data_IF_164192705353
#
_entry.id   IF_164192705353
#
_cell.length_a   1.000
_cell.length_b   1.000
_cell.length_c   1.000
_cell.angle_alpha   90.00
_cell.angle_beta   90.00
_cell.angle_gamma   90.00
#
_symmetry.space_group_name_H-M   'P 1'
#
loop_
_entity.id
_entity.type
_entity.pdbx_description
1 polymer ?
#
# COMPACT_ATOMS: atom_id res chain seq x y z
N UNK A 1 -4.62 43.17 -27.65
CA UNK A 1 -3.66 42.29 -27.74
C UNK A 1 -3.38 41.40 -26.66
N UNK A 2 -4.18 41.66 -25.50
CA UNK A 2 -3.75 40.71 -23.91
C UNK A 2 -5.22 40.28 -23.99
N UNK A 3 -6.01 40.00 -24.21
CA UNK A 3 -6.83 38.85 -24.04
C UNK A 3 -7.55 37.77 -24.92
N UNK A 4 -6.10 37.66 -26.25
CA UNK A 4 -5.81 36.73 -26.94
C UNK A 4 -4.97 35.57 -26.50
N UNK A 5 -3.76 35.89 -25.52
CA UNK A 5 -2.68 35.95 -25.14
C UNK A 5 -2.94 34.88 -23.57
N UNK A 6 -4.20 35.84 -23.14
CA UNK A 6 -4.65 34.84 -21.80
C UNK A 6 -5.95 33.72 -22.10
N UNK A 7 -6.65 33.81 -23.16
CA UNK A 7 -7.24 33.06 -23.91
C UNK A 7 -6.87 31.88 -23.92
N UNK A 8 -5.31 31.91 -24.20
CA UNK A 8 -4.67 30.39 -25.13
C UNK A 8 -3.74 30.00 -24.23
N UNK A 9 -3.59 30.27 -23.11
CA UNK A 9 -2.62 30.08 -21.94
C UNK A 9 -4.25 28.93 -20.83
N UNK A 10 -5.13 29.77 -20.38
CA UNK A 10 -6.38 29.16 -20.13
C UNK A 10 -6.69 27.88 -20.56
N UNK A 11 -6.47 27.70 -22.55
CA UNK A 11 -7.13 26.96 -23.03
C UNK A 11 -6.25 25.92 -23.33
N UNK A 12 -4.69 26.25 -23.38
CA UNK A 12 -4.11 25.22 -23.10
C UNK A 12 -3.43 24.42 -21.51
N UNK A 13 -3.81 25.12 -20.39
CA UNK A 13 -4.29 24.80 -19.59
C UNK A 13 -5.39 23.87 -19.10
N UNK A 14 -6.49 24.05 -19.65
CA UNK A 14 -7.44 22.73 -19.82
C UNK A 14 -7.18 22.02 -20.51
N UNK A 15 -6.97 22.32 -21.38
CA UNK A 15 -6.26 20.71 -22.33
C UNK A 15 -5.26 20.01 -22.04
N UNK A 16 -4.24 20.16 -20.78
CA UNK A 16 -3.57 20.05 -20.05
C UNK A 16 -4.05 18.96 -18.87
N UNK A 17 -5.19 20.17 -18.35
CA UNK A 17 -6.09 19.07 -17.61
C UNK A 17 -6.66 18.27 -17.84
N UNK A 18 -7.60 18.34 -19.12
CA UNK A 18 -8.16 17.52 -19.55
C UNK A 18 -7.28 15.84 -20.07
N UNK A 19 -6.06 16.41 -20.44
CA UNK A 19 -5.41 15.33 -20.74
C UNK A 19 -5.05 14.44 -19.57
N UNK A 20 -4.51 14.95 -18.32
CA UNK A 20 -4.45 13.82 -16.79
C UNK A 20 -6.07 13.43 -16.57
N UNK A 21 -7.03 13.92 -17.35
CA UNK A 21 -8.16 12.99 -16.90
C UNK A 21 -8.02 11.69 -17.91
N UNK A 22 -7.45 11.36 -18.21
CA UNK A 22 -7.26 10.26 -19.05
C UNK A 22 -6.16 8.92 -18.01
N UNK A 23 -7.23 8.30 -17.43
CA UNK A 23 -6.40 7.17 -16.81
C UNK A 23 -5.77 5.87 -17.78
N UNK A 24 -4.06 6.30 -17.36
CA UNK A 24 -3.53 5.22 -18.31
C UNK A 24 -3.15 4.31 -17.72
N UNK A 25 -3.23 3.65 -16.75
CA UNK A 25 -3.10 2.50 -16.36
C UNK A 25 -4.34 1.67 -16.31
N UNK A 26 -5.40 2.05 -16.86
CA UNK A 26 -6.66 1.23 -16.97
C UNK A 26 -6.73 -0.17 -18.39
N UNK A 27 -5.52 -0.68 -18.75
CA UNK A 27 -5.07 -1.62 -19.73
C UNK A 27 -5.21 -3.03 -18.75
N UNK A 28 -6.10 -3.56 -19.31
CA UNK A 28 -5.55 -5.40 -18.70
C UNK A 28 -4.54 -6.31 -19.24
N UNK A 29 -3.53 -6.53 -18.33
CA UNK A 29 -2.25 -7.57 -18.76
C UNK A 29 -3.04 -8.78 -19.31
N UNK A 30 -2.94 -9.75 -20.01
CA UNK A 30 -3.86 -11.16 -20.48
C UNK A 30 -2.57 -12.15 -19.97
N UNK A 31 -3.17 -12.37 -18.64
CA UNK A 31 -1.84 -13.36 -18.18
C UNK A 31 -3.14 -14.29 -17.09
N UNK A 32 -3.06 -15.64 -17.77
CA UNK A 32 -3.47 -16.66 -17.59
C UNK A 32 -3.30 -16.94 -15.82
N UNK A 33 -4.65 -16.77 -15.08
CA UNK A 33 -4.03 -16.57 -13.25
C UNK A 33 -4.88 -18.10 -12.72
N UNK A 34 -4.46 -18.64 -11.90
CA UNK A 34 -4.59 -19.56 -10.88
C UNK A 34 -5.64 -18.86 -9.83
N UNK A 35 -7.20 -19.18 -9.49
CA UNK A 35 -8.33 -18.31 -8.24
C UNK A 35 -8.40 -19.36 -7.56
N UNK A 36 -8.58 -18.55 -6.21
CA UNK A 36 -9.51 -19.69 -5.71
C UNK A 36 -10.85 -19.21 -5.87
N UNK A 37 -11.85 -20.27 -4.92
CA UNK A 37 -12.96 -19.82 -5.50
C UNK A 37 -13.53 -18.61 -4.29
N UNK A 38 -14.92 -18.14 -5.22
CA UNK A 38 -15.28 -17.01 -4.85
C UNK A 38 -15.22 -17.09 -3.46
N UNK A 39 -15.90 -16.18 -2.78
CA UNK A 39 -16.50 -16.07 -1.46
C UNK A 39 -15.20 -16.20 -0.20
N UNK A 40 -15.84 -15.47 0.87
CA UNK A 40 -15.40 -15.75 2.27
C UNK A 40 -15.34 -16.91 2.71
N UNK A 41 -14.76 -17.71 3.50
CA UNK A 41 -14.98 -18.46 3.95
C UNK A 41 -13.59 -18.95 5.06
N UNK A 42 -13.72 -20.01 6.08
CA UNK A 42 -12.83 -20.64 6.83
C UNK A 42 -11.85 -21.34 5.44
N UNK A 43 -12.57 -21.80 4.81
CA UNK A 43 -12.27 -22.84 3.69
C UNK A 43 -11.18 -22.24 2.81
N UNK A 44 -11.17 -20.59 2.37
CA UNK A 44 -10.66 -19.99 1.75
C UNK A 44 -9.63 -19.38 2.26
N UNK A 45 -9.38 -18.61 3.59
CA UNK A 45 -8.34 -18.80 4.35
C UNK A 45 -7.17 -19.97 4.76
N UNK A 46 -7.57 -21.38 4.87
CA UNK A 46 -6.79 -22.24 4.74
C UNK A 46 -6.58 -22.76 3.27
N UNK A 47 -6.98 -22.40 2.39
CA UNK A 47 -6.57 -23.01 0.77
C UNK A 47 -5.58 -21.43 0.52
N UNK A 48 -5.63 -20.09 0.99
CA UNK A 48 -4.65 -19.17 0.90
C UNK A 48 -3.22 -19.42 1.57
N UNK A 49 -3.09 -20.35 3.08
CA UNK A 49 -2.25 -20.18 3.63
C UNK A 49 -1.58 -21.69 3.35
N UNK A 50 -2.22 -22.74 2.89
CA UNK A 50 -1.63 -23.84 2.36
C UNK A 50 -1.13 -23.36 0.41
N UNK A 51 -1.71 -22.92 -0.04
CA UNK A 51 -1.04 -21.71 -1.36
C UNK A 51 0.78 -21.35 -1.43
N UNK A 52 0.35 -20.63 -0.26
CA UNK A 52 1.90 -19.94 0.36
C UNK A 52 2.27 -20.68 0.78
N UNK A 53 2.30 -22.32 1.37
CA UNK A 53 3.08 -23.07 1.89
C UNK A 53 3.44 -22.37 3.57
N UNK A 54 2.55 -21.76 4.35
CA UNK A 54 2.85 -21.26 5.48
C UNK A 54 2.94 -22.13 6.57
N UNK A 55 3.44 -21.26 7.80
CA UNK A 55 3.82 -21.87 9.15
C UNK A 55 2.55 -22.33 9.72
N UNK A 56 2.05 -23.35 10.64
CA UNK A 56 0.87 -23.05 11.10
C UNK A 56 0.46 -22.31 12.22
N UNK A 57 1.49 -21.53 12.93
CA UNK A 57 1.45 -20.48 13.47
C UNK A 57 0.43 -18.70 13.01
N UNK A 58 1.01 -18.93 11.34
CA UNK A 58 0.38 -17.98 11.14
C UNK A 58 -1.32 -18.41 10.08
N UNK A 59 -1.36 -19.46 9.91
CA UNK A 59 -2.75 -19.87 9.98
C UNK A 59 -3.33 -20.25 11.51
N UNK A 60 -3.41 -19.90 12.04
CA UNK A 60 -3.76 -19.83 13.50
C UNK A 60 -4.02 -18.34 13.68
N UNK A 61 -3.20 -17.61 13.36
CA UNK A 61 -3.97 -16.25 13.33
C UNK A 61 -4.31 -15.35 12.30
N UNK A 62 -4.61 -16.42 11.07
CA UNK A 62 -5.40 -15.78 9.99
C UNK A 62 -6.92 -16.10 10.81
N UNK A 63 -6.93 -17.50 10.99
CA UNK A 63 -8.62 -17.97 11.68
C UNK A 63 -8.87 -16.99 12.97
N UNK A 64 -7.83 -16.77 13.93
CA UNK A 64 -8.60 -16.25 14.87
C UNK A 64 -9.20 -14.47 14.36
N UNK A 65 -8.16 -13.60 13.10
CA UNK A 65 -8.75 -12.62 12.74
C UNK A 65 -9.87 -13.63 12.28
N UNK A 66 -9.99 -14.07 11.21
CA UNK A 66 -11.30 -14.65 10.24
C UNK A 66 -13.07 -14.29 11.40
N UNK A 67 -11.97 -15.32 12.02
CA UNK A 67 -13.52 -15.38 13.32
C UNK A 67 -13.61 -14.25 14.10
N UNK A 68 -12.69 -13.48 14.35
CA UNK A 68 -12.79 -12.23 15.12
C UNK A 68 -13.89 -11.13 13.60
N UNK A 69 -13.41 -11.22 12.58
CA UNK A 69 -14.33 -9.92 11.42
C UNK A 69 -15.78 -10.28 11.34
N UNK A 70 -16.10 -11.58 11.84
CA UNK A 70 -17.34 -12.25 11.49
C UNK A 70 -18.52 -11.86 12.64
N UNK A 71 -17.65 -11.39 13.63
CA UNK A 71 -18.44 -10.85 14.54
C UNK A 71 -18.54 -9.29 15.00
N UNK A 72 -17.40 -8.40 13.61
CA UNK A 72 -17.24 -7.12 13.48
C UNK A 72 -18.55 -6.44 12.98
N UNK A 73 -19.13 -5.43 13.33
CA UNK A 73 -19.79 -4.35 12.34
C UNK A 73 -19.08 -3.60 10.98
N UNK A 74 -20.24 -3.21 10.31
CA UNK A 74 -19.44 -2.47 9.17
C UNK A 74 -19.29 -0.88 10.01
N UNK A 75 -18.02 -0.58 10.00
CA UNK A 75 -17.55 0.83 10.60
C UNK A 75 -18.65 1.92 9.61
N UNK A 76 -19.26 2.66 10.29
CA UNK A 76 -20.19 3.78 9.92
C UNK A 76 -19.92 5.56 10.30
N UNK A 77 -18.56 5.26 10.72
CA UNK A 77 -17.95 6.84 11.09
C UNK A 77 -16.96 7.69 10.44
N UNK A 78 -17.00 6.88 8.30
CA UNK A 78 -16.67 7.73 7.66
C UNK A 78 -17.75 8.70 7.01
N UNK A 79 -16.93 9.67 6.58
CA UNK A 79 -17.93 10.39 5.62
C UNK A 79 -17.62 10.43 3.97
N UNK A 80 -18.43 8.69 3.83
CA UNK A 80 -18.15 8.31 2.46
C UNK A 80 -19.40 7.32 2.56
N UNK A 81 -19.68 8.21 1.11
CA UNK A 81 -21.01 6.75 1.22
C UNK A 81 -20.82 5.92 -0.17
N UNK A 82 -20.83 4.65 0.02
CA UNK A 82 -21.24 3.62 -0.92
C UNK A 82 -21.88 2.28 -0.89
N UNK A 83 -22.13 1.46 -1.75
CA UNK A 83 -23.38 0.64 -1.73
C UNK A 83 -22.50 -0.79 -0.41
N UNK A 84 -23.41 -1.48 0.13
CA UNK A 84 -23.04 -2.65 0.95
C UNK A 84 -22.25 -3.34 0.32
N UNK A 85 -21.02 -3.87 0.87
CA UNK A 85 -20.04 -4.77 0.16
C UNK A 85 -20.39 -6.07 0.40
N UNK A 86 -20.81 -6.94 -0.63
CA UNK A 86 -20.98 -8.31 -0.80
C UNK A 86 -19.21 -8.84 -0.39
N UNK A 87 -19.09 -9.51 0.71
CA UNK A 87 -17.84 -10.08 0.87
C UNK A 87 -17.96 -11.25 -0.09
N UNK A 88 -19.07 -11.75 -0.48
CA UNK A 88 -18.98 -13.09 -0.73
C UNK A 88 -18.80 -13.21 -2.55
N UNK A 89 -18.75 -11.78 -3.16
CA UNK A 89 -18.71 -11.70 -4.63
C UNK A 89 -17.48 -11.31 -5.37
N UNK A 90 -16.21 -11.23 -4.04
CA UNK A 90 -14.77 -11.36 -4.14
C UNK A 90 -14.09 -12.45 -4.70
N UNK A 91 -13.24 -12.81 -5.82
CA UNK A 91 -11.87 -13.67 -5.13
C UNK A 91 -10.56 -12.64 -4.21
N UNK A 92 -10.47 -14.23 -3.20
CA UNK A 92 -9.10 -13.47 -2.50
C UNK A 92 -8.14 -14.38 -2.26
N UNK A 93 -7.82 -14.70 -3.48
CA UNK A 93 -6.78 -15.42 -4.09
C UNK A 93 -6.34 -15.44 -5.66
N UNK A 94 -6.01 -14.66 -6.70
CA UNK A 94 -5.05 -14.64 -7.68
C UNK A 94 -3.48 -14.71 -7.97
N UNK A 95 -3.06 -15.10 -8.80
CA UNK A 95 -1.88 -15.65 -8.82
C UNK A 95 -1.51 -16.12 -10.22
N UNK A 96 -0.39 -15.19 -11.00
CA UNK A 96 0.01 -15.75 -12.02
C UNK A 96 -0.01 -17.00 -12.18
N UNK A 97 -0.10 -18.43 -13.45
CA UNK A 97 0.30 -19.61 -13.60
C UNK A 97 1.70 -19.54 -13.81
N UNK A 98 2.56 -18.59 -14.12
CA UNK A 98 3.51 -18.96 -14.46
C UNK A 98 4.65 -18.70 -13.43
N UNK A 99 4.39 -18.42 -11.92
CA UNK A 99 5.01 -17.79 -10.59
C UNK A 99 5.38 -19.34 -10.25
N UNK A 100 5.68 -20.21 -10.42
CA UNK A 100 6.30 -21.41 -9.56
C UNK A 100 7.63 -21.35 -9.42
N UNK A 101 8.42 -20.28 -10.18
CA UNK A 101 9.59 -20.13 -9.89
C UNK A 101 9.95 -18.44 -10.17
N UNK A 102 9.28 -17.89 -8.71
CA UNK A 102 10.08 -16.15 -8.91
C UNK A 102 11.39 -15.87 -9.21
N UNK A 103 11.71 -14.76 -10.58
CA UNK A 103 12.58 -14.55 -11.00
C UNK A 103 13.07 -13.90 -10.51
N UNK A 104 14.87 -14.22 -10.68
CA UNK A 104 15.98 -13.71 -9.59
C UNK A 104 16.30 -12.49 -10.16
N UNK A 105 15.92 -12.23 -11.64
CA UNK A 105 16.32 -10.82 -12.08
C UNK A 105 14.95 -10.37 -12.96
N UNK A 106 14.66 -8.95 -13.88
CA UNK A 106 14.07 -8.97 -14.88
C UNK A 106 14.10 -9.73 -15.99
N UNK A 107 15.49 -10.15 -16.21
CA UNK A 107 15.62 -10.72 -17.64
C UNK A 107 15.03 -12.05 -17.56
N UNK A 108 14.83 -12.45 -16.63
CA UNK A 108 13.81 -14.12 -16.18
C UNK A 108 12.21 -13.93 -16.08
N UNK A 109 12.31 -12.33 -15.96
CA UNK A 109 10.55 -12.00 -15.90
C UNK A 109 9.52 -12.55 -17.44
N UNK A 110 8.27 -12.61 -17.27
CA UNK A 110 7.67 -13.02 -18.73
C UNK A 110 7.80 -11.39 -19.22
N UNK A 111 8.08 -11.46 -20.54
CA UNK A 111 8.14 -10.44 -21.84
C UNK A 111 6.31 -9.60 -21.54
N UNK A 112 5.74 -10.35 -21.17
CA UNK A 112 3.89 -9.52 -20.89
C UNK A 112 4.02 -8.47 -19.93
N UNK A 113 4.89 -9.21 -19.02
CA UNK A 113 4.83 -8.43 -17.70
C UNK A 113 5.64 -6.74 -17.84
N UNK A 114 7.07 -7.95 -18.61
CA UNK A 114 7.32 -6.03 -18.67
C UNK A 114 7.15 -5.21 -19.26
N UNK A 115 6.33 -5.48 -20.88
CA UNK A 115 5.56 -4.90 -21.57
C UNK A 115 4.54 -4.36 -20.50
N UNK A 116 3.99 -4.55 -19.35
CA UNK A 116 3.09 -4.48 -18.53
C UNK A 116 4.07 -3.25 -17.99
N UNK A 117 4.84 -2.68 -17.56
CA UNK A 117 5.79 -2.05 -16.40
C UNK A 117 6.06 -1.10 -17.64
N UNK A 118 6.40 -1.40 -18.66
CA UNK A 118 6.88 0.03 -19.99
C UNK A 118 5.20 0.80 -19.91
N UNK A 119 3.95 -0.01 -20.05
CA UNK A 119 2.46 0.52 -19.92
C UNK A 119 2.20 1.24 -19.00
N UNK A 120 2.73 0.99 -18.03
CA UNK A 120 2.21 1.67 -16.35
C UNK A 120 3.41 2.86 -16.20
N UNK A 121 4.28 2.80 -17.26
CA UNK A 121 4.94 4.19 -17.57
C UNK A 121 6.21 4.21 -16.34
N UNK A 122 6.48 3.06 -15.67
CA UNK A 122 7.48 3.18 -14.89
C UNK A 122 8.12 3.31 -15.61
N UNK A 123 9.09 4.68 -15.21
CA UNK A 123 10.46 5.18 -16.06
C UNK A 123 10.99 4.37 -16.17
N UNK A 124 11.46 4.63 -17.35
CA UNK A 124 12.87 3.56 -17.56
C UNK A 124 14.22 4.21 -17.00
N UNK A 125 13.77 5.12 -16.48
CA UNK A 125 14.87 4.85 -15.46
C UNK A 125 14.79 4.34 -14.43
N UNK A 126 13.63 3.83 -13.83
CA UNK A 126 13.56 2.72 -12.94
C UNK A 126 13.90 1.01 -13.65
N UNK A 127 13.42 1.07 -14.72
CA UNK A 127 13.49 0.16 -15.75
C UNK A 127 15.57 0.26 -16.02
N UNK A 128 16.12 1.26 -16.57
CA UNK A 128 17.49 1.38 -16.54
C UNK A 128 18.19 1.47 -15.27
N UNK A 129 17.66 2.01 -14.02
CA UNK A 129 17.92 1.36 -12.82
C UNK A 129 17.85 0.37 -12.09
N UNK A 130 17.09 -0.19 -12.75
CA UNK A 130 16.52 -2.04 -12.65
C UNK A 130 17.64 -3.07 -13.06
N UNK A 131 18.29 -1.64 -14.74
CA UNK A 131 19.28 -2.43 -15.22
C UNK A 131 20.81 -2.22 -14.69
N UNK A 132 21.17 -1.63 -13.96
CA UNK A 132 22.36 -1.26 -13.13
C UNK A 132 22.80 0.38 -13.29
N UNK A 133 22.42 1.47 -13.72
CA UNK A 133 23.00 3.02 -14.31
C UNK A 133 22.17 3.60 -12.77
N UNK A 134 23.28 4.04 -12.59
CA UNK A 134 23.52 5.02 -11.27
C UNK A 134 23.06 6.00 -10.14
N UNK A 135 21.65 5.23 -9.84
CA UNK A 135 20.88 5.86 -8.78
C UNK A 135 20.14 4.86 -8.50
N UNK A 136 20.51 3.64 -7.35
CA UNK A 136 20.05 2.70 -7.02
C UNK A 136 18.60 2.74 -6.34
N UNK A 137 17.89 2.45 -7.16
CA UNK A 137 16.36 2.14 -6.08
C UNK A 137 16.35 0.47 -5.87
N UNK A 138 15.79 -0.13 -4.50
CA UNK A 138 15.70 -1.77 -5.14
C UNK A 138 13.64 -1.07 -5.34
N UNK A 139 13.43 -2.15 -6.12
CA UNK A 139 12.08 -2.38 -6.44
C UNK A 139 11.44 -3.61 -6.72
N UNK A 140 10.81 -3.90 -5.48
CA UNK A 140 9.69 -4.92 -5.62
C UNK A 140 8.26 -4.78 -6.37
N UNK A 141 7.70 -5.62 -6.79
CA UNK A 141 6.46 -5.95 -7.63
C UNK A 141 5.46 -6.65 -7.26
N UNK A 142 4.38 -6.54 -6.69
CA UNK A 142 3.29 -6.99 -6.39
C UNK A 142 2.52 -7.22 -7.42
N UNK A 143 2.07 -8.38 -8.06
CA UNK A 143 0.46 -8.53 -9.55
C UNK A 143 -0.40 -9.69 -8.68
N UNK A 144 -1.58 -9.22 -8.52
CA UNK A 144 -2.40 -9.60 -7.65
C UNK A 144 -2.26 -9.93 -6.18
N UNK A 145 -1.86 -11.84 -5.87
CA UNK A 145 -1.87 -11.70 -4.34
C UNK A 145 -0.25 -12.57 -4.63
N UNK A 146 1.03 -11.95 -5.71
CA UNK A 146 1.84 -12.67 -5.42
C UNK A 146 3.26 -11.29 -5.73
N UNK A 147 3.93 -11.73 -5.02
CA UNK A 147 5.63 -11.00 -5.34
C UNK A 147 6.35 -11.64 -6.57
N UNK A 148 6.74 -10.70 -7.75
CA UNK A 148 6.76 -11.38 -9.00
C UNK A 148 8.35 -11.11 -9.26
N UNK A 149 9.08 -9.71 -8.45
CA UNK A 149 10.53 -9.55 -8.83
C UNK A 149 10.97 -9.32 -7.40
N UNK A 150 12.00 -8.77 -7.00
CA UNK A 150 12.85 -8.10 -6.06
C UNK A 150 14.27 -7.96 -6.56
N UNK A 151 14.59 -6.79 -7.16
CA UNK A 151 15.93 -6.37 -7.43
C UNK A 151 16.84 -6.18 -6.74
N UNK A 152 18.45 -5.82 -6.84
CA UNK A 152 18.79 -5.49 -5.74
C UNK A 152 19.30 -6.09 -4.54
N UNK A 153 19.10 -7.52 -4.62
CA UNK A 153 18.61 -7.92 -3.13
C UNK A 153 20.14 -8.72 -2.35
N UNK A 154 21.30 -8.88 -3.35
CA UNK A 154 22.63 -9.02 -3.20
C UNK A 154 23.10 -8.05 -2.86
N UNK A 155 23.21 -6.27 -3.16
CA UNK A 155 23.49 -5.64 -2.38
C UNK A 155 22.72 -5.70 -1.32
N UNK A 156 22.07 -5.41 -0.70
CA UNK A 156 21.03 -4.92 0.19
C UNK A 156 21.43 -5.97 1.45
N UNK A 157 21.32 -7.38 1.22
CA UNK A 157 21.75 -8.37 1.74
C UNK A 157 23.70 -8.24 2.05
N UNK A 158 24.41 -7.86 1.48
CA UNK A 158 25.64 -7.41 1.88
C UNK A 158 25.77 -6.21 2.84
N UNK A 159 24.63 -5.33 3.17
CA UNK A 159 24.69 -4.31 4.51
C UNK A 159 23.56 -5.10 5.49
N UNK A 160 23.38 -6.54 5.31
CA UNK A 160 22.38 -6.93 6.19
C UNK A 160 20.90 -6.53 5.95
N UNK A 161 20.46 -6.36 4.99
CA UNK A 161 19.21 -5.19 4.91
C UNK A 161 18.27 -6.27 4.24
N UNK A 162 17.09 -6.59 4.95
CA UNK A 162 16.27 -7.69 4.50
C UNK A 162 15.33 -6.83 3.27
N UNK A 163 14.85 -6.75 2.10
CA UNK A 163 13.74 -6.74 1.58
C UNK A 163 13.26 -7.92 0.93
N UNK A 164 11.77 -8.37 1.22
CA UNK A 164 11.59 -9.33 0.42
C UNK A 164 10.13 -9.45 0.53
N UNK A 165 9.21 -10.25 0.06
CA UNK A 165 7.95 -10.62 0.20
C UNK A 165 7.79 -10.95 1.74
N UNK A 166 6.65 -10.63 1.91
CA UNK A 166 5.93 -11.05 3.35
C UNK A 166 5.52 -12.42 3.41
N UNK A 167 5.52 -13.38 1.86
CA UNK A 167 5.48 -14.32 2.17
C UNK A 167 6.48 -15.25 2.38
N UNK A 168 7.81 -14.55 1.97
CA UNK A 168 9.43 -15.23 1.89
C UNK A 168 9.73 -14.64 3.55
N UNK A 169 9.21 -13.72 4.20
CA UNK A 169 9.83 -13.31 5.24
C UNK A 169 9.53 -14.22 6.25
N UNK A 170 7.86 -14.85 6.15
CA UNK A 170 7.18 -15.69 7.12
C UNK A 170 8.23 -16.68 7.35
N UNK A 171 9.05 -17.39 6.08
CA UNK A 171 10.17 -18.61 6.41
C UNK A 171 11.01 -18.46 6.69
N UNK A 172 11.56 -17.24 5.77
CA UNK A 172 13.06 -17.44 6.05
C UNK A 172 13.37 -16.15 7.43
N UNK A 173 12.58 -15.47 7.71
CA UNK A 173 12.88 -14.68 8.89
C UNK A 173 11.23 -15.07 9.99
N UNK A 174 11.08 -16.03 10.50
CA UNK A 174 9.69 -16.04 11.55
C UNK A 174 9.88 -15.50 12.74
N UNK A 175 11.03 -15.44 13.19
CA UNK A 175 11.16 -14.71 14.46
C UNK A 175 10.51 -12.98 14.37
N UNK A 176 11.42 -12.48 13.28
CA UNK A 176 10.79 -11.10 13.06
C UNK A 176 9.77 -10.87 13.15
N UNK A 177 8.98 -11.69 12.05
CA UNK A 177 7.31 -11.31 11.69
C UNK A 177 7.07 -11.61 12.85
N UNK A 178 7.18 -12.86 13.83
CA UNK A 178 6.27 -12.87 14.97
C UNK A 178 6.00 -11.89 15.89
N UNK A 179 7.45 -11.52 16.26
CA UNK A 179 7.28 -9.97 16.78
C UNK A 179 6.82 -8.74 16.86
N UNK A 180 7.46 -8.36 15.41
CA UNK A 180 6.36 -7.13 14.94
C UNK A 180 5.57 -7.32 13.57
N UNK A 181 4.79 -8.80 13.21
CA UNK A 181 3.86 -8.35 12.58
C UNK A 181 2.24 -8.59 14.00
N UNK A 182 1.60 -7.28 13.28
CA UNK A 182 0.13 -7.15 14.44
C UNK A 182 0.63 -6.05 15.71
N UNK A 183 1.90 -5.83 15.85
CA UNK A 183 2.64 -5.08 16.92
C UNK A 183 1.99 -3.63 16.94
N UNK A 184 1.54 -3.08 15.76
CA UNK A 184 1.35 -1.71 15.36
C UNK A 184 -0.01 -1.78 15.14
N UNK A 185 -0.65 -2.40 14.15
CA UNK A 185 -2.19 -2.82 14.09
C UNK A 185 -2.47 -4.24 14.36
N UNK A 186 -2.75 -4.26 15.52
CA UNK A 186 -3.36 -5.71 15.44
C UNK A 186 -4.66 -6.13 14.80
N UNK A 187 -4.29 -7.49 14.51
CA UNK A 187 -5.87 -7.45 13.73
C UNK A 187 -6.74 -7.55 14.05
N UNK A 188 -7.71 -6.94 15.34
CA UNK A 188 -9.00 -6.36 15.78
C UNK A 188 -9.07 -4.98 15.49
N UNK A 189 -8.12 -4.31 15.25
CA UNK A 189 -8.35 -2.80 15.06
C UNK A 189 -9.18 -2.38 14.08
N UNK A 190 -10.20 -2.60 12.90
CA UNK A 190 -11.14 -2.56 12.52
C UNK A 190 -11.36 -3.19 11.53
N UNK A 191 -12.72 -3.42 10.70
CA UNK A 191 -13.23 -4.06 9.76
C UNK A 191 -11.89 -4.37 9.08
N UNK A 192 -11.78 -3.85 8.32
CA UNK A 192 -11.04 -4.41 7.01
C UNK A 192 -9.21 -4.75 7.23
N UNK A 193 -8.95 -4.10 8.55
CA UNK A 193 -7.95 -4.31 9.42
C UNK A 193 -7.52 -5.80 9.73
N UNK A 194 -8.68 -6.68 10.01
CA UNK A 194 -9.52 -7.93 10.22
C UNK A 194 -9.48 -8.28 9.11
N UNK A 195 -9.86 -8.49 8.33
CA UNK A 195 -10.26 -9.06 6.95
C UNK A 195 -9.21 -8.78 6.47
N UNK A 196 -7.99 -8.20 6.19
CA UNK A 196 -6.24 -8.04 5.52
C UNK A 196 -5.77 -9.44 6.50
N UNK A 197 -5.91 -8.99 7.98
CA UNK A 197 -4.80 -10.26 8.57
C UNK A 197 -5.87 -11.63 8.30
N UNK A 198 -6.88 -11.57 8.11
CA UNK A 198 -7.48 -12.96 7.90
C UNK A 198 -6.88 -13.56 6.58
N UNK A 199 -6.68 -12.62 5.44
CA UNK A 199 -6.67 -13.02 4.08
C UNK A 199 -5.56 -12.52 3.06
N UNK A 200 -4.65 -11.47 3.86
CA UNK A 200 -3.61 -11.29 3.05
C UNK A 200 -2.76 -12.02 2.15
N UNK A 201 -2.38 -11.77 0.98
CA UNK A 201 -1.56 -12.39 0.04
C UNK A 201 0.03 -12.55 -0.18
N UNK A 202 0.12 -10.64 -0.51
CA UNK A 202 1.63 -10.78 -0.21
C UNK A 202 1.33 -9.21 0.51
N UNK A 203 2.73 -8.53 0.19
CA UNK A 203 3.10 -7.42 0.62
C UNK A 203 4.50 -7.21 0.59
N UNK A 204 5.19 -6.20 1.53
CA UNK A 204 6.48 -5.96 1.37
C UNK A 204 7.21 -6.30 3.24
N UNK A 205 8.20 -6.91 3.12
CA UNK A 205 9.05 -6.84 4.70
C UNK A 205 10.29 -6.66 4.37
N UNK A 206 10.41 -5.58 4.89
CA UNK A 206 11.65 -5.09 4.81
C UNK A 206 12.15 -4.72 7.17
N UNK A 207 13.50 -5.06 6.85
CA UNK A 207 14.29 -4.95 7.90
C UNK A 207 15.64 -4.07 7.87
N UNK A 208 15.57 -2.86 8.59
CA UNK A 208 17.33 -2.64 8.16
C UNK A 208 18.03 -3.01 9.82
N UNK A 209 18.86 -3.35 9.80
CA UNK A 209 20.03 -3.80 11.25
C UNK A 209 20.17 -2.35 11.62
N UNK A 210 20.87 -2.48 13.05
CA UNK A 210 21.10 -1.41 13.91
C UNK A 210 22.33 -0.86 13.23
N UNK A 211 22.11 0.25 13.00
CA UNK A 211 23.70 1.59 12.87
C UNK A 211 23.26 1.59 11.12
N UNK A 212 22.46 0.62 10.16
CA UNK A 212 22.59 0.77 8.96
C UNK A 212 22.01 1.89 8.01
N UNK A 213 22.37 2.32 7.67
CA UNK A 213 21.67 3.61 6.91
C UNK A 213 21.70 3.20 5.16
N UNK A 214 20.53 2.60 5.16
CA UNK A 214 19.47 1.73 3.73
C UNK A 214 20.40 2.49 2.85
N UNK A 215 21.02 1.70 1.88
CA UNK A 215 22.15 2.17 0.68
C UNK A 215 21.30 2.46 -0.67
N UNK A 216 19.82 3.03 -0.47
CA UNK A 216 19.17 2.68 -1.41
C UNK A 216 18.05 3.40 -1.02
N UNK A 217 16.45 4.11 -2.04
CA UNK A 217 15.53 3.97 -1.58
C UNK A 217 15.05 2.40 -2.02
N UNK A 218 14.29 2.03 -1.41
CA UNK A 218 13.17 1.00 -1.29
C UNK A 218 11.93 1.52 -2.38
N UNK A 219 11.27 0.43 -2.94
CA UNK A 219 9.83 0.61 -3.48
C UNK A 219 9.62 -0.66 -3.48
N UNK A 220 7.73 -0.55 -4.41
CA UNK A 220 6.93 -1.83 -4.13
C UNK A 220 5.96 -0.84 -4.79
N UNK A 221 5.88 -1.61 -6.12
CA UNK A 221 4.24 -1.68 -6.82
C UNK A 221 3.36 -2.31 -6.84
N UNK A 222 1.99 -2.17 -6.41
CA UNK A 222 1.03 -2.91 -6.07
C UNK A 222 0.21 -3.24 -7.72
N UNK A 223 -0.22 -3.69 -8.33
CA UNK A 223 -1.19 -3.73 -9.02
C UNK A 223 -2.24 -4.82 -8.80
N UNK A 224 -3.20 -4.46 -9.20
CA UNK A 224 -4.81 -5.53 -9.07
C UNK A 224 -4.84 -5.50 -10.79
N UNK A 225 -5.02 -6.65 -11.00
CA UNK A 225 -5.22 -7.06 -13.05
C UNK A 225 -6.59 -7.87 -12.95
N UNK A 226 -6.79 -9.27 -12.01
CA UNK A 226 -7.79 -9.76 -12.45
C UNK A 226 -9.29 -9.20 -11.57
N UNK A 227 -9.76 -9.68 -12.43
CA UNK A 227 -11.95 -9.49 -12.44
C UNK A 227 -12.26 -9.45 -11.11
N UNK A 228 -12.93 -9.04 -10.41
CA UNK A 228 -13.52 -9.19 -9.31
C UNK A 228 -12.76 -9.78 -7.94
N UNK A 229 -11.42 -9.20 -8.17
CA UNK A 229 -10.28 -9.57 -7.29
C UNK A 229 -10.05 -8.86 -6.34
N UNK A 230 -10.34 -9.32 -4.85
CA UNK A 230 -9.84 -8.04 -3.92
C UNK A 230 -8.25 -7.88 -3.74
N UNK A 231 -7.71 -6.87 -3.38
CA UNK A 231 -6.19 -6.70 -3.05
C UNK A 231 -6.15 -6.73 -1.38
N UNK A 232 -5.26 -7.64 -0.84
CA UNK A 232 -5.32 -7.68 -0.09
C UNK A 232 -3.50 -7.80 1.04
N UNK A 233 -2.90 -6.43 0.52
CA UNK A 233 -1.55 -6.49 0.94
C UNK A 233 -0.90 -6.16 2.57
N UNK A 234 0.00 -6.94 2.87
CA UNK A 234 0.86 -5.93 4.05
C UNK A 234 1.90 -5.77 4.46
N UNK A 235 2.49 -4.84 4.40
CA UNK A 235 3.52 -4.20 4.79
C UNK A 235 3.87 -3.81 6.17
N UNK A 236 5.13 -4.72 6.13
CA UNK A 236 6.28 -3.97 7.62
C UNK A 236 7.44 -3.89 7.03
N UNK A 237 7.49 -2.76 7.87
CA UNK A 237 8.53 -2.50 8.14
C UNK A 237 9.32 -1.73 9.38
N UNK A 238 10.78 -2.37 9.52
CA UNK A 238 11.26 -2.31 10.99
C UNK A 238 12.67 -2.24 10.66
N UNK A 239 12.74 -0.68 11.29
CA UNK A 239 14.18 -0.04 11.37
C UNK A 239 14.58 -0.15 12.70
N UNK A 240 16.00 -1.43 13.03
CA UNK A 240 16.55 -1.41 14.51
C UNK A 240 17.39 0.15 14.22
N UNK A 241 17.91 -0.10 15.87
CA UNK A 241 18.50 1.07 16.80
C UNK A 241 19.50 1.82 15.77
N UNK A 242 19.06 3.09 15.26
CA UNK A 242 20.07 4.24 14.82
C UNK A 242 19.89 3.92 13.41
N UNK A 243 18.79 3.14 12.86
CA UNK A 243 19.29 2.80 11.21
C UNK A 243 18.02 3.81 10.78
N UNK A 244 18.57 3.53 9.15
CA UNK A 244 17.55 4.56 8.34
C UNK A 244 17.15 3.92 6.78
N UNK A 245 15.82 4.27 6.68
CA UNK A 245 15.36 3.88 5.36
C UNK A 245 13.79 4.89 5.29
N UNK A 246 14.35 4.93 3.37
CA UNK A 246 13.18 5.50 2.80
C UNK A 246 12.59 4.61 2.16
N UNK A 247 11.35 4.65 1.90
CA UNK A 247 10.19 3.96 1.01
C UNK A 247 9.55 4.53 0.24
N UNK A 248 8.84 4.02 -0.97
CA UNK A 248 7.49 4.00 -1.52
C UNK A 248 7.18 3.31 -2.10
N UNK A 249 5.55 3.32 -2.56
CA UNK A 249 4.42 2.36 -2.50
C UNK A 249 3.85 3.30 -3.62
N UNK A 250 3.81 3.00 -4.63
CA UNK A 250 3.28 2.76 -6.23
C UNK A 250 1.89 1.79 -6.15
N UNK A 251 0.56 2.40 -6.32
CA UNK A 251 -0.30 1.52 -6.31
C UNK A 251 -1.70 1.85 -7.79
N UNK A 252 -1.47 0.83 -8.25
CA UNK A 252 -3.01 0.74 -9.84
C UNK A 252 -3.24 -0.47 -9.72
N UNK A 253 -4.83 0.00 -10.78
CA UNK A 253 -5.71 -0.98 -11.40
C UNK A 253 -6.17 -0.78 -12.49
N UNK A 254 -6.69 -1.64 -13.46
CA UNK A 254 -7.38 -1.36 -14.41
C UNK A 254 -8.34 -0.93 -14.38
N UNK A 255 -9.21 -0.18 -15.77
CA UNK A 255 -10.42 -0.03 -15.46
C UNK A 255 -11.38 -0.92 -15.55
N UNK A 256 -12.06 -0.89 -14.79
CA UNK A 256 -13.31 -2.23 -14.56
C UNK A 256 -14.99 -1.50 -13.84
N UNK A 257 -16.14 -1.93 -14.69
CA UNK A 257 -16.90 -1.55 -14.42
C UNK A 257 -18.02 -2.35 -13.08
N UNK A 258 -17.01 -2.88 -12.59
CA UNK A 258 -17.50 -3.51 -11.34
C UNK A 258 -16.59 -2.64 -10.25
N UNK A 259 -16.87 -2.45 -9.10
CA UNK A 259 -15.92 -1.57 -7.63
C UNK A 259 -14.68 -3.18 -7.63
N UNK A 260 -13.95 -2.89 -7.30
CA UNK A 260 -13.02 -3.50 -6.48
C UNK A 260 -12.16 -3.03 -5.02
N UNK A 261 -12.32 -4.69 -4.00
CA UNK A 261 -11.91 -4.24 -2.85
C UNK A 261 -10.35 -3.96 -2.47
N UNK A 262 -9.61 -2.98 -2.47
CA UNK A 262 -8.15 -2.88 -1.83
C UNK A 262 -7.87 -2.74 -0.10
N UNK A 263 -8.14 -3.59 0.85
CA UNK A 263 -7.55 -3.25 2.07
C UNK A 263 -6.34 -3.68 2.52
N UNK A 264 -5.90 -2.62 2.83
CA UNK A 264 -4.06 -3.15 2.57
C UNK A 264 -3.90 -2.82 4.27
N UNK A 265 -2.83 -3.55 4.88
CA UNK A 265 -1.84 -2.58 6.23
C UNK A 265 -1.02 -2.37 6.17
N UNK A 266 -0.16 -1.08 6.90
CA UNK A 266 0.88 -0.94 6.76
C UNK A 266 1.25 -0.71 8.20
N UNK A 267 2.32 -1.48 8.75
CA UNK A 267 3.22 -1.03 10.19
C UNK A 267 4.42 -0.39 9.97
N UNK A 268 4.63 0.22 10.77
CA UNK A 268 6.30 0.58 10.67
C UNK A 268 7.12 0.49 12.09
N UNK A 269 7.65 -0.08 12.45
CA UNK A 269 8.59 0.34 13.97
C UNK A 269 9.83 0.86 13.63
N UNK A 270 9.61 2.06 13.80
CA UNK A 270 11.16 2.67 14.19
C UNK A 270 11.76 2.76 15.81
N UNK A 271 12.37 1.87 15.95
CA UNK A 271 13.24 1.24 17.19
C UNK A 271 14.30 2.79 17.48
N UNK A 272 14.74 2.61 18.64
CA UNK A 272 15.73 4.10 18.91
C UNK A 272 16.84 5.08 18.30
N UNK A 273 16.40 6.18 18.09
CA UNK A 273 17.11 7.16 17.09
C UNK A 273 16.86 6.99 15.38
N UNK A 274 15.86 5.65 15.25
CA UNK A 274 15.65 5.26 13.98
C UNK A 274 14.78 6.27 12.89
N UNK A 275 14.94 6.04 11.81
CA UNK A 275 14.22 7.17 11.18
C UNK A 275 13.79 5.98 9.80
N UNK A 276 12.26 6.46 9.79
CA UNK A 276 11.67 6.06 8.29
C UNK A 276 11.01 7.12 7.68
N UNK A 277 10.94 7.07 6.36
CA UNK A 277 10.50 7.81 5.49
C UNK A 277 9.37 6.80 4.66
N UNK A 278 8.37 6.60 4.83
CA UNK A 278 7.07 6.50 4.07
C UNK A 278 6.56 7.58 2.78
N UNK A 279 6.50 6.95 1.74
CA UNK A 279 5.95 7.81 0.74
C UNK A 279 4.98 6.66 -0.09
N UNK A 280 3.83 7.22 -0.65
CA UNK A 280 2.97 6.66 -1.12
C UNK A 280 2.34 7.42 -2.18
N UNK A 281 2.54 6.88 -3.69
CA UNK A 281 1.64 7.68 -4.60
C UNK A 281 -0.02 6.58 -5.27
N UNK A 282 -1.06 6.77 -4.85
CA UNK A 282 -1.98 5.95 -4.75
C UNK A 282 -2.80 6.51 -6.02
N UNK A 283 -2.77 6.03 -7.46
CA UNK A 283 -3.37 6.22 -8.34
C UNK A 283 -4.34 4.97 -9.00
N UNK A 284 -5.52 4.13 -8.14
CA UNK A 284 -6.09 3.40 -8.48
C UNK A 284 -7.65 4.23 -9.33
N UNK A 285 -8.09 3.17 -10.08
CA UNK A 285 -9.01 3.50 -11.15
C UNK A 285 -10.08 4.34 -10.24
N UNK A 286 -10.92 5.06 -10.57
CA UNK A 286 -11.56 5.85 -9.73
C UNK A 286 -13.05 5.90 -10.17
N UNK A 287 -13.61 5.09 -11.04
CA UNK A 287 -14.33 4.67 -11.94
C UNK A 287 -14.76 5.49 -12.80
N UNK A 288 -15.85 5.55 -13.68
CA UNK A 288 -16.13 6.24 -15.03
C UNK A 288 -16.81 7.05 -14.78
N UNK A 289 -16.88 8.23 -15.81
CA UNK A 289 -17.40 9.13 -15.70
C UNK A 289 -18.33 9.70 -14.93
N UNK A 290 -19.49 8.54 -15.08
CA UNK A 290 -21.13 8.19 -14.36
C UNK A 290 -21.08 7.82 -12.54
N UNK A 291 -19.65 7.62 -12.32
CA UNK A 291 -19.26 7.01 -11.47
C UNK A 291 -19.12 5.54 -10.98
N UNK A 292 -19.58 5.00 -12.38
CA UNK A 292 -19.50 3.48 -12.30
C UNK A 292 -18.28 2.97 -11.78
N UNK A 293 -18.01 1.60 -11.26
CA UNK A 293 -16.79 0.81 -11.28
C UNK A 293 -15.92 1.41 -10.01
N UNK A 294 -14.58 1.27 -9.96
CA UNK A 294 -13.55 2.18 -9.38
C UNK A 294 -13.04 1.36 -8.36
N UNK A 295 -11.82 1.54 -7.49
CA UNK A 295 -11.29 0.60 -6.34
C UNK A 295 -11.62 1.33 -5.20
N UNK A 296 -12.51 0.68 -4.27
CA UNK A 296 -12.76 1.14 -2.59
C UNK A 296 -11.14 0.77 -2.01
N UNK A 297 -10.64 1.73 -2.01
CA UNK A 297 -9.68 2.11 -1.01
C UNK A 297 -9.42 2.01 0.43
N UNK A 298 -9.33 1.06 1.29
CA UNK A 298 -9.23 0.99 2.73
C UNK A 298 -7.95 0.53 3.19
N UNK A 299 -7.47 1.57 3.72
CA UNK A 299 -6.09 1.11 4.10
C UNK A 299 -5.67 1.62 5.74
N UNK A 300 -5.47 0.58 6.21
CA UNK A 300 -4.82 0.53 7.65
C UNK A 300 -3.20 1.12 7.32
N UNK A 301 -2.69 2.50 8.29
CA UNK A 301 -1.13 2.76 8.23
C UNK A 301 -1.37 3.16 9.18
N UNK A 302 -0.37 2.13 10.06
CA UNK A 302 0.55 3.01 11.71
C UNK A 302 2.01 2.72 11.78
N UNK A 303 2.54 3.83 11.97
CA UNK A 303 3.94 3.71 13.07
C UNK A 303 4.19 3.53 14.04
N UNK A 304 5.01 3.35 14.93
CA UNK A 304 5.51 3.17 16.17
C UNK A 304 6.93 3.89 16.55
N UNK A 305 7.35 5.15 17.12
CA UNK A 305 8.73 5.56 16.79
C UNK A 305 8.49 5.70 18.49
N UNK A 306 9.78 4.58 18.91
CA UNK A 306 10.65 4.73 19.92
C UNK A 306 11.87 6.34 20.24
N UNK A 307 12.61 6.01 21.46
CA UNK A 307 13.01 6.99 21.80
C UNK A 307 13.84 7.45 20.56
N UNK A 308 14.00 9.08 20.34
CA UNK A 308 14.17 9.91 19.78
C UNK A 308 14.28 9.34 18.03
N UNK A 309 12.96 8.66 17.83
CA UNK A 309 12.89 8.09 16.31
C UNK A 309 12.11 9.24 15.34
N UNK A 310 12.05 8.86 14.61
CA UNK A 310 11.18 9.33 13.47
C UNK A 310 10.80 8.78 12.33
N UNK A 311 9.59 9.23 12.33
CA UNK A 311 8.50 8.82 11.22
C UNK A 311 8.01 9.68 10.12
N UNK A 312 8.19 9.77 8.82
CA UNK A 312 7.52 10.67 7.96
C UNK A 312 6.59 10.30 7.18
N UNK A 313 5.28 10.32 7.22
CA UNK A 313 4.28 9.79 5.82
C UNK A 313 4.61 11.14 4.94
N UNK A 314 4.72 10.39 3.88
CA UNK A 314 3.88 11.79 2.11
C UNK A 314 3.29 10.61 1.49
N UNK A 315 2.14 11.39 1.24
CA UNK A 315 1.00 10.60 0.26
C UNK A 315 0.22 11.38 -0.64
N UNK A 316 0.20 10.72 -1.70
CA UNK A 316 -0.37 11.76 -2.96
C UNK A 316 -1.66 10.79 -3.21
N UNK A 317 -2.73 10.98 -2.99
CA UNK A 317 -4.23 10.51 -3.13
C UNK A 317 -4.53 10.72 -4.80
N UNK A 318 -4.87 10.46 -5.46
CA UNK A 318 -5.15 10.62 -6.79
C UNK A 318 -6.52 9.89 -7.65
N UNK A 319 -6.60 8.62 -7.19
CA UNK A 319 -7.35 7.64 -7.49
C UNK A 319 -8.32 7.37 -6.73
N UNK A 320 -8.97 6.20 -7.22
CA UNK A 320 -10.22 5.65 -6.30
C UNK A 320 -11.52 6.10 -6.39
N UNK A 321 -12.78 5.30 -6.48
CA UNK A 321 -13.92 5.52 -6.56
C UNK A 321 -14.00 5.74 -4.66
N UNK A 322 -13.70 5.16 -3.94
CA UNK A 322 -13.62 5.95 -2.50
C UNK A 322 -12.67 5.45 -1.52
N UNK A 323 -12.23 6.51 -1.08
CA UNK A 323 -10.98 6.58 -0.45
C UNK A 323 -10.96 6.31 0.99
N UNK A 324 -10.73 5.86 2.30
CA UNK A 324 -10.96 5.80 3.50
C UNK A 324 -9.39 5.12 3.84
N UNK A 325 -8.71 6.47 4.61
CA UNK A 325 -7.42 5.89 5.03
C UNK A 325 -6.39 7.35 6.32
N UNK A 326 -6.59 6.43 7.17
CA UNK A 326 -5.68 7.46 8.11
C UNK A 326 -3.96 7.12 8.66
N UNK A 327 -3.50 7.64 7.87
CA UNK A 327 -1.89 6.73 8.50
C UNK A 327 -1.53 7.89 9.72
N UNK A 328 -1.57 7.05 10.86
CA UNK A 328 -1.32 7.57 12.39
C UNK A 328 0.56 7.25 12.56
N UNK A 329 1.31 8.14 13.69
CA UNK A 329 2.36 7.84 14.73
C UNK A 329 1.78 7.71 15.61
N UNK A 330 2.32 6.41 16.20
CA UNK A 330 2.01 6.63 18.10
C UNK A 330 3.78 6.79 18.46
N UNK A 331 3.78 8.15 18.92
CA UNK A 331 5.46 8.70 19.26
C UNK A 331 5.63 8.05 20.99
N UNK A 332 5.79 7.11 21.17
CA UNK A 332 5.69 6.18 21.97
C UNK A 332 6.82 6.51 23.23
N UNK A 333 8.23 6.41 22.27
CA UNK A 333 9.59 7.22 23.01
C UNK A 333 9.46 8.62 23.15
N UNK A 334 10.38 8.96 24.30
CA UNK A 334 11.15 10.70 24.09
C UNK A 334 11.72 10.82 23.19
N UNK A 335 11.41 12.22 22.91
CA UNK A 335 11.95 13.12 21.62
C UNK A 335 11.19 12.21 20.53
N UNK A 336 10.20 11.63 20.16
CA UNK A 336 10.21 11.41 19.06
C UNK A 336 9.39 11.51 18.47
N UNK A 337 9.81 11.82 17.06
CA UNK A 337 9.03 12.51 15.98
C UNK A 337 8.20 11.66 15.01
N UNK A 338 6.86 12.65 14.63
CA UNK A 338 5.90 11.98 13.93
C UNK A 338 5.63 13.10 12.66
N UNK A 339 5.76 12.74 11.62
CA UNK A 339 5.22 14.00 10.22
C UNK A 339 4.54 12.92 9.48
N UNK A 340 3.77 13.89 8.65
CA UNK A 340 2.76 13.80 7.87
C UNK A 340 2.55 14.64 6.69
N UNK A 341 2.59 14.68 5.77
CA UNK A 341 2.53 15.51 3.87
C UNK A 341 1.67 14.62 3.48
N UNK A 342 0.30 15.49 3.04
CA UNK A 342 -0.33 15.00 2.12
C UNK A 342 -1.06 15.68 1.36
N UNK A 343 -1.66 15.18 -0.12
CA UNK A 343 -2.38 15.96 -0.95
C UNK A 343 -3.42 14.81 -1.79
N UNK A 344 -4.47 15.12 -1.10
CA UNK A 344 -5.79 14.17 -1.97
C UNK A 344 -6.18 15.25 -3.39
N UNK A 345 -6.88 14.76 -4.38
CA UNK A 345 -7.38 15.13 -5.15
C UNK A 345 -8.55 14.54 -5.89
N UNK A 346 -9.65 14.86 -5.95
CA UNK A 346 -10.88 14.20 -5.77
C UNK A 346 -11.56 14.87 -7.29
N UNK A 347 -12.36 14.20 -8.11
CA UNK A 347 -12.85 14.60 -9.18
C UNK A 347 -14.10 13.27 -9.60
N UNK A 348 -15.06 14.46 -10.56
CA UNK A 348 -16.27 13.48 -10.89
C UNK A 348 -16.99 12.88 -9.26
N UNK A 349 -17.37 11.63 -9.64
CA UNK A 349 -17.81 11.24 -8.12
C UNK A 349 -16.96 10.60 -7.47
N UNK A 350 -15.48 10.72 -7.46
CA UNK A 350 -14.74 10.26 -5.74
C UNK A 350 -14.50 10.76 -4.82
N UNK A 351 -15.19 9.93 -3.77
CA UNK A 351 -15.35 10.03 -2.34
C UNK A 351 -13.50 9.81 -1.53
N UNK A 352 -12.92 10.65 -0.26
CA UNK A 352 -12.24 10.57 -0.03
C UNK A 352 -12.12 11.18 0.99
N UNK A 353 -12.30 10.57 2.24
CA UNK A 353 -12.08 10.54 3.91
C UNK A 353 -10.35 9.65 4.26
N UNK A 354 -9.95 10.95 4.51
CA UNK A 354 -8.61 11.06 4.53
C UNK A 354 -7.67 11.84 6.08
N UNK A 355 -6.80 11.27 6.37
CA UNK A 355 -6.16 11.83 7.32
C UNK A 355 -5.49 11.37 7.84
N UNK A 356 -4.95 11.88 9.55
CA UNK A 356 -4.02 11.30 10.31
C UNK A 356 -4.12 11.61 11.93
N UNK A 357 -3.37 10.38 12.78
CA UNK A 357 -3.69 10.71 13.88
C UNK A 357 -1.98 10.45 14.49
N UNK A 358 -1.78 11.18 15.53
CA UNK A 358 -0.31 11.72 16.15
C UNK A 358 -0.96 11.44 17.38
N UNK A 359 -0.43 10.81 17.97
CA UNK A 359 -0.88 10.02 19.55
C UNK A 359 1.03 10.37 20.45
N UNK A 360 0.83 11.29 21.43
CA UNK A 360 1.82 11.74 21.75
C UNK A 360 1.94 11.02 23.25
N UNK A 361 2.89 9.73 23.57
CA UNK A 361 3.15 9.15 24.95
C UNK A 361 4.38 9.38 25.40
N UNK A 362 5.62 9.97 24.71
CA UNK A 362 6.71 9.90 25.57
C UNK A 362 7.08 11.35 25.47
N UNK A 363 8.01 11.68 26.23
CA UNK A 363 8.65 13.05 26.41
C UNK A 363 8.98 13.92 25.74
N UNK A 364 8.77 14.82 25.45
CA UNK A 364 9.48 15.97 24.20
C UNK A 364 9.17 15.56 23.12
N UNK A 365 7.87 15.13 22.75
CA UNK A 365 7.70 14.18 21.45
C UNK A 365 7.05 15.52 20.77
N UNK A 366 7.09 15.24 19.38
CA UNK A 366 7.05 16.39 18.29
C UNK A 366 5.62 15.67 17.15
N UNK A 367 5.19 16.48 16.55
CA UNK A 367 4.53 16.24 15.43
C UNK A 367 3.98 17.33 14.46
N UNK A 368 4.24 17.26 12.96
CA UNK A 368 3.90 17.99 11.88
C UNK A 368 2.69 17.21 11.56
N UNK A 369 1.70 17.94 10.66
CA UNK A 369 0.93 17.76 10.02
C UNK A 369 0.07 18.72 8.59
N UNK A 370 0.63 18.39 7.55
CA UNK A 370 0.58 19.20 6.82
C UNK A 370 -0.09 18.66 5.57
N UNK A 371 -1.79 18.93 5.23
CA UNK A 371 -2.94 18.12 4.73
C UNK A 371 -2.87 19.04 3.45
N UNK A 372 -3.23 18.95 2.74
CA UNK A 372 -3.63 19.29 0.67
C UNK A 372 -5.30 18.80 0.45
N UNK A 373 -5.85 19.22 -0.06
CA UNK A 373 -7.02 18.95 -0.63
C UNK A 373 -7.71 19.60 -1.69
N UNK A 374 -8.24 18.89 -2.83
CA UNK A 374 -8.41 19.60 -3.88
C UNK A 374 -9.97 18.72 -4.24
N UNK A 375 -11.04 19.23 -4.37
CA UNK A 375 -12.14 18.53 -5.04
C UNK A 375 -12.70 19.41 -6.06
N UNK A 376 -12.79 18.55 -7.29
CA UNK A 376 -13.80 18.95 -8.45
C UNK A 376 -14.90 18.20 -8.89
N UNK A 377 -15.54 18.54 -9.58
CA UNK A 377 -16.79 17.95 -9.91
C UNK A 377 -18.20 18.00 -8.91
N UNK A 378 -18.25 16.42 -8.80
CA UNK A 378 -19.17 15.91 -8.09
C UNK A 378 -18.68 15.22 -6.83
N UNK A 379 -17.22 15.48 -6.69
CA UNK A 379 -16.26 14.68 -5.49
C UNK A 379 -16.39 15.35 -4.22
N UNK A 380 -16.22 14.18 -3.07
CA UNK A 380 -16.39 14.73 -1.98
C UNK A 380 -14.90 14.59 -1.13
N UNK A 381 -14.22 15.47 -0.29
CA UNK A 381 -13.23 15.21 0.51
C UNK A 381 -13.42 15.78 1.37
N UNK A 382 -13.02 14.71 2.97
CA UNK A 382 -13.20 14.95 3.93
C UNK A 382 -11.56 14.45 4.49
N UNK A 383 -10.97 15.79 5.46
CA UNK A 383 -9.90 15.73 6.53
C UNK A 383 -10.15 15.42 7.94
N UNK A 384 -9.91 14.27 8.37
CA UNK A 384 -9.71 14.22 10.08
C UNK A 384 -8.40 13.72 10.59
N UNK A 385 -8.03 15.65 11.32
CA UNK A 385 -7.01 14.85 12.50
C UNK A 385 -7.11 14.91 13.58
N UNK A 386 -5.95 14.42 14.05
CA UNK A 386 -6.55 14.01 15.54
C UNK A 386 -4.83 13.85 16.25
N UNK A 387 -5.11 14.80 17.15
CA UNK A 387 -3.72 15.15 17.83
C UNK A 387 -3.97 14.68 19.15
N UNK A 388 -3.26 13.14 19.90
CA UNK A 388 -3.50 12.98 21.50
C UNK A 388 -2.68 13.11 22.27
N UNK A 389 -2.31 13.98 23.11
CA UNK A 389 -1.57 14.04 24.14
C UNK A 389 -1.60 13.51 25.53
N UNK A 390 -0.87 12.19 25.67
CA UNK A 390 -1.28 11.47 27.08
C UNK A 390 -0.29 12.24 28.08
N UNK A 391 -0.79 12.17 29.61
CA UNK A 391 -0.27 12.89 30.52
C UNK A 391 1.47 11.86 30.87
#
# INVERSE_FOLDING_TARGET
>A
MSDISNARIEQGTIDQVNALDTYSAGFVTDIESDKAPKGLSEDIVRFISAKKNEPEWLLEYRLKAYHHWLKMPEPSWAKVDFPEIDYQDYYYYAAPKSSENAPESLDDVDPKLLETYEKLGIPLREQEILAGVKNPVAVDVVFDSVSVATTFKKKLKEKGVIFCSISDAVKDYPELVKKYMGSVVPFHDNKHACLNAAVFTDGSFVYIPEGVRCPMELSTYFRINEMNTGQFERTLIVADEGSHVSYLEGCTAPMRDENQLHAAVVELVALDDAQIKYSTVQNWYPGDANGKGGIYNFVTKRGIAHTNAKISWTQVETGSAVTWKYPSCVLKGDNSVGEFYSVALTNNFQQADTGTKMIHLGKNTRSTIVAKGISAGRSDSAYRGLVRINP
#
